data_IF_981860281875
#
_entry.id   IF_981860281875
#
_cell.length_a   1.000
_cell.length_b   1.000
_cell.length_c   1.000
_cell.angle_alpha   90.00
_cell.angle_beta   90.00
_cell.angle_gamma   90.00
#
_symmetry.space_group_name_H-M   'P 1'
#
loop_
_entity.id
_entity.type
_entity.pdbx_description
1 polymer ?
#
# COMPACT_ATOMS: atom_id res chain seq x y z
N UNK A 1 -15.83 -14.84 -10.34
CA UNK A 1 -15.09 -14.60 -9.49
C UNK A 1 -14.80 -13.44 -9.67
N UNK A 2 -15.09 -12.44 -9.04
CA UNK A 2 -14.19 -11.15 -9.63
C UNK A 2 -13.07 -10.78 -9.05
N UNK A 3 -12.05 -10.97 -9.26
CA UNK A 3 -10.89 -10.61 -8.95
C UNK A 3 -10.69 -9.14 -8.12
N UNK A 4 -10.03 -8.83 -7.08
CA UNK A 4 -9.91 -7.83 -6.73
C UNK A 4 -8.61 -6.93 -6.22
N UNK A 5 -8.28 -5.88 -6.83
CA UNK A 5 -6.58 -5.47 -6.90
C UNK A 5 -6.06 -5.76 -5.78
N UNK A 6 -5.16 -6.17 -4.99
CA UNK A 6 -4.59 -5.96 -4.27
C UNK A 6 -3.56 -4.65 -3.95
N UNK A 7 -4.12 -4.27 -2.69
CA UNK A 7 -3.30 -2.48 -2.67
C UNK A 7 -2.07 -2.22 -1.89
N UNK A 8 -2.16 -3.48 -0.80
CA UNK A 8 -1.35 -3.52 0.10
C UNK A 8 -1.04 -5.09 0.39
N UNK A 9 0.01 -5.77 0.74
CA UNK A 9 0.06 -7.26 0.75
C UNK A 9 1.22 -7.53 1.88
N UNK A 10 0.94 -7.56 3.02
CA UNK A 10 1.87 -8.40 3.84
C UNK A 10 2.48 -9.81 3.28
N UNK A 11 1.88 -10.27 2.46
CA UNK A 11 2.90 -11.36 1.96
C UNK A 11 3.93 -10.91 0.96
N UNK A 12 3.75 -9.99 0.06
CA UNK A 12 4.19 -9.35 -1.03
C UNK A 12 5.33 -8.49 0.03
N UNK A 13 5.03 -8.11 0.62
CA UNK A 13 5.62 -6.86 1.33
C UNK A 13 7.02 -7.78 2.43
N UNK A 14 6.65 -9.17 2.68
CA UNK A 14 7.93 -9.46 3.48
C UNK A 14 7.93 -10.94 2.57
N UNK A 15 7.84 -10.95 1.34
CA UNK A 15 8.57 -11.28 0.15
C UNK A 15 9.77 -10.19 -0.30
N UNK A 16 9.54 -8.93 -0.53
CA UNK A 16 10.12 -7.80 -0.61
C UNK A 16 11.18 -7.67 0.22
N UNK A 17 10.97 -7.65 1.80
CA UNK A 17 11.85 -7.30 3.10
C UNK A 17 12.60 -8.62 2.90
N UNK A 18 12.78 -9.93 2.38
CA UNK A 18 13.32 -10.58 2.52
C UNK A 18 14.59 -10.85 1.02
N UNK A 19 13.81 -10.57 0.28
CA UNK A 19 14.60 -10.18 -0.86
C UNK A 19 15.93 -9.29 -1.07
N UNK A 20 15.27 -7.53 -0.56
CA UNK A 20 16.05 -6.95 0.42
C UNK A 20 17.03 -6.75 1.01
N UNK A 21 16.99 -8.16 2.09
CA UNK A 21 17.84 -8.52 3.26
C UNK A 21 19.36 -9.43 2.22
N UNK A 22 18.63 -10.06 1.26
CA UNK A 22 19.29 -11.32 0.81
C UNK A 22 20.13 -10.24 -0.62
N UNK A 23 19.68 -9.54 -1.29
CA UNK A 23 20.41 -8.66 -2.28
C UNK A 23 21.69 -7.33 -1.28
N UNK A 24 21.36 -7.03 0.12
CA UNK A 24 22.27 -6.41 0.75
C UNK A 24 23.25 -7.21 1.43
N UNK A 25 23.33 -8.88 1.55
CA UNK A 25 23.82 -9.74 2.31
C UNK A 25 25.00 -10.14 1.12
N UNK A 26 23.93 -10.66 -0.37
CA UNK A 26 25.13 -10.59 -1.56
C UNK A 26 25.87 -9.37 -2.35
N UNK A 27 25.57 -8.40 -1.58
CA UNK A 27 26.28 -7.26 -2.40
C UNK A 27 27.58 -6.91 -1.30
N UNK A 28 27.26 -7.01 -0.03
CA UNK A 28 28.63 -7.23 1.10
C UNK A 28 29.30 -8.07 0.85
N UNK A 29 29.00 -9.76 0.10
CA UNK A 29 30.00 -10.74 -0.02
C UNK A 29 30.69 -10.15 -1.28
N UNK A 30 30.41 -9.86 -2.17
CA UNK A 30 31.03 -8.96 -3.52
C UNK A 30 31.93 -7.75 -3.38
N UNK A 31 31.35 -6.70 -2.41
CA UNK A 31 32.26 -5.99 -1.94
C UNK A 31 33.37 -7.08 -1.13
N UNK A 32 33.26 -7.63 -0.33
CA UNK A 32 34.25 -8.13 -0.17
C UNK A 32 35.41 -9.18 -0.77
N UNK A 33 34.83 -9.74 -1.40
CA UNK A 33 35.58 -10.17 -2.86
C UNK A 33 36.30 -9.54 -3.60
N UNK A 34 35.73 -8.50 -3.95
CA UNK A 34 36.13 -7.80 -4.64
C UNK A 34 37.73 -7.29 -3.96
N UNK A 35 37.37 -6.46 -2.47
CA UNK A 35 38.67 -6.21 -1.58
C UNK A 35 39.37 -7.04 -1.07
N UNK A 36 38.45 -8.56 -0.98
CA UNK A 36 40.13 -9.29 -1.07
C UNK A 36 40.64 -10.11 -2.23
N UNK A 37 40.20 -9.91 -3.47
CA UNK A 37 41.32 -9.89 -4.43
C UNK A 37 42.98 -9.64 -4.07
N UNK A 38 42.91 -8.92 -2.79
CA UNK A 38 44.21 -8.00 -2.44
C UNK A 38 44.96 -8.92 -1.46
N UNK A 39 44.38 -9.55 -0.47
CA UNK A 39 44.85 -10.38 0.59
C UNK A 39 44.01 -11.75 0.71
N UNK A 40 44.69 -12.87 0.56
CA UNK A 40 44.08 -14.38 0.39
C UNK A 40 42.86 -15.15 -0.03
N UNK A 41 41.99 -14.83 0.03
CA UNK A 41 40.71 -15.22 -0.48
C UNK A 41 40.29 -15.79 -1.76
N UNK A 42 40.78 -17.16 -1.66
CA UNK A 42 40.47 -17.31 -3.69
C UNK A 42 39.30 -17.57 -3.70
N UNK A 43 38.41 -16.93 -3.91
CA UNK A 43 37.04 -16.31 -4.88
C UNK A 43 37.38 -17.05 -6.45
N UNK A 44 37.26 -18.18 -7.00
CA UNK A 44 37.04 -18.22 -8.35
C UNK A 44 36.37 -17.33 -9.24
N UNK A 45 36.72 -16.85 -10.48
CA UNK A 45 35.79 -15.88 -11.38
C UNK A 45 34.42 -16.28 -11.56
N UNK A 46 34.81 -17.44 -11.67
CA UNK A 46 32.87 -17.98 -12.12
C UNK A 46 32.26 -18.54 -10.29
N UNK A 47 32.58 -17.81 -9.47
CA UNK A 47 32.06 -18.09 -8.19
C UNK A 47 31.38 -16.73 -7.78
N UNK A 48 32.44 -15.68 -8.27
CA UNK A 48 32.06 -14.00 -8.41
C UNK A 48 30.75 -13.77 -9.47
N UNK A 49 31.16 -14.19 -10.69
CA UNK A 49 29.77 -14.01 -11.69
C UNK A 49 28.68 -14.89 -11.09
N UNK A 50 28.96 -16.19 -10.97
CA UNK A 50 27.46 -16.80 -9.79
C UNK A 50 26.79 -16.16 -8.89
N UNK A 51 27.21 -14.88 -8.02
CA UNK A 51 26.76 -14.31 -6.95
C UNK A 51 26.25 -12.84 -7.73
N UNK A 52 27.11 -12.68 -9.09
CA UNK A 52 26.38 -11.14 -9.85
C UNK A 52 25.06 -11.96 -10.55
N UNK A 53 24.86 -12.93 -10.97
CA UNK A 53 24.11 -13.44 -11.82
C UNK A 53 22.83 -13.92 -10.64
N UNK A 54 23.05 -14.13 -9.60
CA UNK A 54 21.77 -14.46 -8.57
C UNK A 54 21.31 -12.92 -7.77
N UNK A 55 22.22 -12.16 -7.60
CA UNK A 55 21.93 -10.84 -7.22
C UNK A 55 21.20 -10.20 -8.24
N UNK A 56 21.26 -10.15 -9.53
CA UNK A 56 20.86 -9.41 -10.52
C UNK A 56 19.08 -9.98 -10.79
N UNK A 57 19.16 -11.33 -10.50
CA UNK A 57 18.19 -12.23 -10.81
C UNK A 57 17.20 -11.37 -9.49
N UNK A 58 17.50 -11.36 -8.06
CA UNK A 58 17.05 -10.99 -7.07
C UNK A 58 16.56 -9.64 -7.34
N UNK A 59 17.39 -8.59 -7.53
CA UNK A 59 16.63 -7.58 -8.09
C UNK A 59 15.37 -7.09 -9.10
N UNK A 60 15.42 -8.24 -10.04
CA UNK A 60 14.51 -8.29 -11.10
C UNK A 60 13.16 -8.96 -10.85
N UNK A 61 13.42 -9.84 -9.47
CA UNK A 61 12.31 -10.50 -8.83
C UNK A 61 11.17 -9.15 -7.88
N UNK A 62 12.71 -8.58 -7.37
CA UNK A 62 11.77 -7.73 -6.61
C UNK A 62 11.23 -6.63 -7.23
N UNK A 63 11.82 -6.13 -8.14
CA UNK A 63 11.15 -5.18 -9.37
C UNK A 63 10.01 -5.80 -9.80
N UNK A 64 9.70 -6.94 -10.36
CA UNK A 64 8.40 -7.50 -10.79
C UNK A 64 7.56 -7.49 -9.81
N UNK A 65 7.71 -7.70 -8.82
CA UNK A 65 6.67 -7.99 -7.53
C UNK A 65 6.22 -6.54 -7.37
N UNK A 66 6.93 -5.65 -7.26
CA UNK A 66 6.57 -3.99 -7.05
C UNK A 66 5.71 -3.37 -8.63
N UNK A 67 5.95 -3.74 -9.50
CA UNK A 67 5.37 -3.54 -10.68
C UNK A 67 4.31 -4.04 -10.93
N UNK A 68 3.99 -5.44 -10.78
CA UNK A 68 2.42 -6.17 -11.36
C UNK A 68 1.89 -5.75 -10.57
N UNK A 69 1.69 -5.48 -8.92
CA UNK A 69 0.77 -4.99 -7.95
C UNK A 69 0.45 -3.27 -8.92
N UNK A 70 1.21 -2.79 -8.58
CA UNK A 70 0.58 -1.48 -9.28
C UNK A 70 0.69 -1.36 -10.42
N UNK A 71 0.92 -2.06 -11.98
CA UNK A 71 0.28 -2.48 -12.73
C UNK A 71 -1.61 -2.58 -12.96
N UNK A 72 -2.18 -3.46 -11.81
CA UNK A 72 -2.95 -3.80 -12.18
C UNK A 72 -3.97 -2.39 -11.56
N UNK A 73 -3.77 -2.14 -10.44
CA UNK A 73 -4.09 -1.04 -9.53
C UNK A 73 -4.15 0.52 -10.53
N UNK A 74 -3.11 0.47 -11.34
CA UNK A 74 -3.15 1.68 -12.15
C UNK A 74 -3.87 1.59 -13.43
N UNK A 75 -4.08 -0.06 -14.02
CA UNK A 75 -5.33 -0.04 -15.20
C UNK A 75 -6.61 0.20 -14.44
N UNK A 76 -6.94 -0.46 -13.76
CA UNK A 76 -8.03 -0.11 -12.75
C UNK A 76 -8.47 1.39 -12.71
N UNK A 77 -7.79 2.17 -11.72
CA UNK A 77 -7.47 3.68 -11.97
C UNK A 77 -8.00 4.14 -13.11
N UNK A 78 -7.28 4.00 -14.24
CA UNK A 78 -7.04 5.05 -15.05
C UNK A 78 -8.36 4.43 -16.07
N UNK A 79 -8.79 3.26 -16.42
CA UNK A 79 -10.54 3.61 -16.25
C UNK A 79 -10.80 4.10 -16.02
N UNK A 80 -11.39 4.21 -14.53
CA UNK A 80 -12.56 5.07 -14.17
C UNK A 80 -12.40 6.57 -14.06
N UNK A 81 -11.00 6.84 -14.33
CA UNK A 81 -10.21 8.16 -14.30
C UNK A 81 -10.99 9.22 -15.47
N UNK A 82 -10.23 8.09 -16.57
CA UNK A 82 -10.24 8.71 -17.98
C UNK A 82 -9.10 9.49 -18.00
N UNK A 83 -9.54 10.57 -18.67
CA UNK A 83 -8.46 11.74 -19.22
C UNK A 83 -7.95 12.76 -17.59
N UNK A 84 -9.10 12.57 -16.33
CA UNK A 84 -8.81 13.34 -15.43
C UNK A 84 -7.59 12.84 -14.30
N UNK A 85 -6.79 13.85 -13.82
CA UNK A 85 -5.65 13.39 -13.12
C UNK A 85 -5.50 14.21 -11.55
N UNK A 86 -5.84 15.68 -11.73
CA UNK A 86 -5.89 16.15 -10.38
C UNK A 86 -6.72 15.95 -9.51
N UNK A 87 -8.07 15.37 -9.77
CA UNK A 87 -8.38 15.70 -8.46
C UNK A 87 -8.88 13.73 -8.13
N UNK A 88 -8.29 12.92 -9.08
CA UNK A 88 -8.47 11.49 -8.96
C UNK A 88 -7.51 10.55 -8.18
N UNK A 89 -8.09 9.55 -7.87
CA UNK A 89 -6.73 8.99 -6.96
C UNK A 89 -5.78 8.25 -7.96
N UNK A 90 -4.64 8.11 -7.50
CA UNK A 90 -3.66 7.30 -8.44
C UNK A 90 -2.97 6.02 -7.37
N UNK A 91 -2.45 4.96 -7.81
CA UNK A 91 -1.84 4.45 -7.12
C UNK A 91 -1.51 4.28 -5.73
N UNK A 92 -0.04 4.96 -5.52
CA UNK A 92 0.44 5.97 -4.90
C UNK A 92 -0.49 6.27 -3.70
N UNK A 93 -1.42 7.34 -4.01
CA UNK A 93 -2.64 7.84 -3.23
C UNK A 93 -3.57 6.71 -2.36
N UNK A 94 -3.74 5.55 -3.52
CA UNK A 94 -4.61 4.29 -2.97
C UNK A 94 -3.78 3.78 -1.82
N UNK A 95 -2.81 3.43 -2.28
CA UNK A 95 -1.56 2.80 -0.95
C UNK A 95 -1.56 3.42 0.04
N UNK A 96 -1.07 5.07 -0.52
CA UNK A 96 -1.23 5.87 1.23
C UNK A 96 -2.87 6.20 2.25
N UNK A 97 -3.29 5.72 1.50
CA UNK A 97 -5.28 5.73 1.72
C UNK A 97 -4.82 4.67 2.68
N UNK A 98 -4.35 3.26 2.50
CA UNK A 98 -4.36 1.82 3.03
C UNK A 98 -3.44 2.20 4.62
N UNK A 99 -2.76 2.74 4.04
CA UNK A 99 -1.87 3.02 5.30
C UNK A 99 -2.60 3.86 6.19
N UNK A 100 -3.14 4.71 6.13
CA UNK A 100 -3.40 6.04 7.11
C UNK A 100 -4.57 5.16 7.82
N UNK A 101 -5.49 3.96 6.92
CA UNK A 101 -6.41 3.58 7.38
C UNK A 101 -6.43 2.60 8.72
N UNK A 102 -4.83 1.64 8.54
CA UNK A 102 -4.27 0.81 9.49
C UNK A 102 -3.75 2.17 10.57
N UNK A 103 -3.35 2.87 10.40
CA UNK A 103 -3.04 3.77 11.57
C UNK A 103 -4.09 4.51 12.44
N UNK A 104 -5.29 4.25 11.36
CA UNK A 104 -6.13 4.97 12.29
C UNK A 104 -6.79 3.74 13.05
N UNK A 105 -6.77 2.14 12.64
CA UNK A 105 -7.44 1.22 12.94
C UNK A 105 -6.79 1.02 14.30
N UNK A 106 -5.33 1.06 14.35
CA UNK A 106 -4.30 1.03 15.52
C UNK A 106 -4.78 2.01 16.35
N UNK A 107 -4.39 3.17 16.00
CA UNK A 107 -4.57 4.54 17.25
C UNK A 107 -6.10 3.89 17.97
N UNK A 108 -7.00 3.53 16.87
CA UNK A 108 -8.75 3.42 18.35
C UNK A 108 -8.76 1.64 18.24
N UNK A 109 -7.35 1.22 18.96
CA UNK A 109 -6.83 0.13 20.08
C UNK A 109 -7.55 -1.11 19.21
N UNK A 110 -8.18 -1.12 17.75
CA UNK A 110 -8.39 -2.87 17.17
C UNK A 110 -7.25 -3.60 17.14
N UNK A 111 -7.07 -4.25 17.75
CA UNK A 111 -6.69 -5.24 17.72
C UNK A 111 -6.51 -6.10 16.17
N UNK A 112 -5.02 -6.63 15.88
CA UNK A 112 -4.60 -6.52 14.62
C UNK A 112 -5.56 -7.77 14.07
N UNK A 113 -6.43 -8.73 14.65
CA UNK A 113 -6.91 -10.12 14.27
C UNK A 113 -8.25 -9.58 14.35
N UNK A 114 -8.90 -8.57 14.86
CA UNK A 114 -10.18 -7.96 14.77
C UNK A 114 -10.44 -6.75 13.37
N UNK A 115 -9.15 -6.26 12.48
CA UNK A 115 -8.94 -5.48 11.46
C UNK A 115 -9.79 -6.13 10.45
N UNK A 116 -9.87 -7.52 10.19
CA UNK A 116 -9.92 -8.25 9.12
C UNK A 116 -11.74 -7.97 8.89
N UNK A 117 -11.94 -7.49 7.32
CA UNK A 117 -13.55 -7.16 7.04
C UNK A 117 -13.71 -5.64 7.43
N UNK A 118 -13.25 -4.96 7.55
CA UNK A 118 -12.78 -3.35 7.91
C UNK A 118 -12.95 -3.12 6.81
N UNK A 119 -14.34 -2.24 6.33
CA UNK A 119 -14.70 -1.50 5.11
C UNK A 119 -13.85 0.17 4.47
N UNK A 120 -13.80 0.37 3.97
CA UNK A 120 -13.50 2.03 3.90
C UNK A 120 -13.89 2.36 2.54
N UNK A 121 -14.61 3.84 2.78
CA UNK A 121 -15.31 4.19 1.49
C UNK A 121 -14.87 5.55 1.39
N UNK A 122 -14.14 6.37 0.76
CA UNK A 122 -12.94 7.47 0.42
C UNK A 122 -13.39 7.98 -1.16
N UNK A 123 -13.43 9.91 -0.86
CA UNK A 123 -13.63 10.00 -2.01
C UNK A 123 -12.48 11.48 -1.59
N UNK A 124 -11.79 12.28 -2.39
CA UNK A 124 -10.93 13.20 -2.01
C UNK A 124 -11.72 14.87 -2.03
N UNK A 125 -11.21 15.62 -1.54
CA UNK A 125 -11.46 16.58 -1.25
C UNK A 125 -11.60 17.61 -2.67
N UNK A 126 -12.56 18.24 -2.69
CA UNK A 126 -12.60 19.27 -3.93
C UNK A 126 -11.56 20.29 -3.77
N UNK A 127 -11.70 21.27 -4.87
CA UNK A 127 -10.77 22.44 -5.07
C UNK A 127 -10.73 23.47 -4.11
N UNK A 128 -9.90 23.42 -3.60
CA UNK A 128 -10.27 24.77 -2.41
C UNK A 128 -10.15 25.87 -2.79
N UNK A 129 -10.83 26.95 -2.91
CA UNK A 129 -10.62 28.42 -3.17
C UNK A 129 -11.78 29.67 -2.49
N UNK A 130 -10.96 30.56 -2.28
CA UNK A 130 -11.02 31.62 -1.35
C UNK A 130 -12.37 32.02 -1.95
N UNK A 131 -12.78 32.38 -3.22
CA UNK A 131 -14.12 32.84 -3.66
C UNK A 131 -15.29 31.54 -3.96
N UNK A 132 -16.69 32.50 -3.69
CA UNK A 132 -17.56 31.52 -3.69
C UNK A 132 -17.60 30.76 -5.00
N UNK A 133 -16.96 30.16 -5.69
CA UNK A 133 -17.43 29.63 -7.08
C UNK A 133 -18.23 28.25 -6.72
N UNK A 134 -19.34 28.07 -7.67
CA UNK A 134 -20.01 26.91 -8.00
C UNK A 134 -19.04 26.00 -9.16
N UNK A 135 -18.74 24.79 -8.90
CA UNK A 135 -18.24 24.70 -9.85
C UNK A 135 -17.77 22.80 -9.32
N UNK A 136 -17.72 21.94 -10.10
CA UNK A 136 -17.30 20.43 -10.07
C UNK A 136 -16.33 19.70 -10.43
N UNK A 137 -15.46 19.14 -10.05
CA UNK A 137 -14.31 18.76 -11.03
C UNK A 137 -14.77 16.93 -10.83
N UNK A 138 -14.09 16.28 -11.90
CA UNK A 138 -14.28 14.70 -11.56
C UNK A 138 -13.28 14.38 -10.50
N UNK A 139 -13.80 13.17 -9.94
CA UNK A 139 -12.81 12.66 -8.52
C UNK A 139 -13.29 11.28 -9.14
N UNK A 140 -12.75 10.19 -7.85
CA UNK A 140 -12.46 9.11 -8.30
C UNK A 140 -13.10 8.52 -6.25
N UNK A 141 -14.10 7.68 -6.49
CA UNK A 141 -14.57 7.05 -5.42
C UNK A 141 -13.70 5.77 -5.49
N UNK A 142 -13.40 5.11 -3.99
CA UNK A 142 -13.47 3.78 -3.76
C UNK A 142 -13.46 3.44 -2.77
N UNK A 143 -13.95 2.14 -2.40
CA UNK A 143 -14.62 0.97 -1.59
C UNK A 143 -12.94 -0.08 -1.43
N UNK A 144 -12.00 0.26 -0.10
CA UNK A 144 -11.70 -0.60 0.11
C UNK A 144 -12.29 -1.61 1.44
N UNK A 145 -11.47 -2.68 1.16
CA UNK A 145 -11.45 -3.81 1.92
C UNK A 145 -10.54 -4.51 2.75
N UNK A 146 -10.16 -4.46 4.11
CA UNK A 146 -9.36 -5.09 4.86
C UNK A 146 -9.63 -6.52 5.20
N UNK A 147 -8.57 -7.05 4.29
CA UNK A 147 -8.54 -8.59 4.39
C UNK A 147 -7.39 -9.43 5.27
N UNK A 148 -6.93 -10.56 5.52
CA UNK A 148 -5.86 -10.65 7.02
C UNK A 148 -4.35 -10.57 6.04
N UNK A 149 -4.55 -10.63 4.76
CA UNK A 149 -2.81 -10.34 4.46
C UNK A 149 -2.56 -8.53 3.98
N UNK A 150 -3.77 -7.83 3.84
CA UNK A 150 -3.64 -6.40 3.49
C UNK A 150 -5.09 -6.17 2.94
N UNK A 151 -4.91 -5.08 2.48
CA UNK A 151 -6.04 -3.83 1.62
C UNK A 151 -6.22 -4.18 -0.03
N UNK A 152 -7.59 -4.71 0.07
CA UNK A 152 -7.91 -4.81 -1.58
C UNK A 152 -8.84 -3.96 -2.00
N UNK A 153 -8.98 -3.46 -3.21
CA UNK A 153 -9.80 -2.60 -3.89
C UNK A 153 -11.34 -3.37 -4.21
N UNK A 154 -11.80 -3.03 -3.83
CA UNK A 154 -13.33 -3.52 -3.71
C UNK A 154 -14.17 -2.97 -4.88
N UNK A 155 -14.00 -1.74 -4.90
CA UNK A 155 -14.84 -1.16 -5.98
C UNK A 155 -14.25 0.53 -6.33
N UNK A 156 -13.96 0.89 -7.45
CA UNK A 156 -13.60 1.99 -8.26
C UNK A 156 -14.88 2.85 -8.70
N UNK A 157 -15.21 3.78 -8.66
CA UNK A 157 -16.03 4.16 -9.38
C UNK A 157 -15.76 5.89 -10.03
N UNK A 158 -16.06 6.57 -11.20
CA UNK A 158 -15.90 8.18 -11.18
C UNK A 158 -17.28 8.88 -10.23
N UNK A 159 -16.69 9.74 -9.23
CA UNK A 159 -17.72 10.90 -8.80
C UNK A 159 -16.98 12.17 -9.08
N UNK A 160 -17.63 13.50 -8.35
CA UNK A 160 -17.95 14.16 -8.90
C UNK A 160 -17.38 15.06 -7.25
N UNK A 161 -16.52 15.81 -7.38
CA UNK A 161 -16.42 16.71 -5.94
C UNK A 161 -16.61 18.26 -6.63
N UNK A 162 -17.27 18.85 -5.08
CA UNK A 162 -17.57 20.42 -5.45
C UNK A 162 -16.57 21.26 -4.68
N UNK A 163 -16.31 22.50 -5.69
CA UNK A 163 -15.28 23.54 -4.83
C UNK A 163 -15.58 22.92 -3.10
N UNK A 164 -14.50 23.30 -2.47
CA UNK A 164 -14.54 23.43 -1.18
C UNK A 164 -15.17 22.57 -0.21
N UNK A 165 -15.78 21.41 -0.98
CA UNK A 165 -16.28 19.97 -0.35
C UNK A 165 -14.85 19.21 0.36
N UNK A 166 -15.54 19.05 1.42
CA UNK A 166 -14.35 18.23 2.43
C UNK A 166 -14.16 17.15 1.47
N UNK A 167 -13.34 15.88 2.30
CA UNK A 167 -12.86 14.70 1.98
C UNK A 167 -14.10 13.76 2.04
N UNK A 168 -14.50 13.01 1.87
CA UNK A 168 -15.58 12.00 2.54
C UNK A 168 -14.41 10.89 3.11
N UNK A 169 -14.50 10.39 4.21
CA UNK A 169 -14.22 8.62 4.57
C UNK A 169 -15.07 8.35 5.77
N UNK A 170 -15.28 7.23 4.93
CA UNK A 170 -16.56 6.20 6.26
C UNK A 170 -15.78 5.07 6.42
N UNK A 171 -15.62 4.38 7.64
CA UNK A 171 -14.96 3.12 7.91
C UNK A 171 -15.82 2.18 8.90
N UNK A 172 -16.09 1.48 8.18
CA UNK A 172 -17.26 0.84 8.62
C UNK A 172 -16.40 -0.61 9.04
N UNK A 173 -16.85 -0.67 10.52
CA UNK A 173 -15.93 -2.03 11.41
C UNK A 173 -16.53 -3.02 11.22
N UNK A 174 -16.74 -4.49 12.13
CA UNK A 174 -17.70 -5.13 12.19
C UNK A 174 -17.56 -5.33 14.35
N UNK A 175 -18.27 -6.07 14.61
CA UNK A 175 -19.15 -6.13 16.09
C UNK A 175 -17.47 -6.34 16.73
N UNK A 176 -16.88 -7.40 16.84
CA UNK A 176 -15.90 -7.39 17.33
C UNK A 176 -14.34 -6.23 17.33
N UNK A 177 -14.32 -5.62 16.41
CA UNK A 177 -13.51 -3.77 16.62
C UNK A 177 -14.04 -3.44 16.86
N UNK A 178 -15.57 -3.23 16.84
CA UNK A 178 -16.42 -1.98 17.69
C UNK A 178 -15.87 -2.41 18.98
N UNK A 179 -16.02 -3.40 19.57
CA UNK A 179 -16.08 -3.97 20.79
C UNK A 179 -14.47 -3.41 21.57
N UNK A 180 -13.51 -3.76 20.60
CA UNK A 180 -12.45 -3.15 20.83
C UNK A 180 -12.31 -1.33 21.47
N UNK A 181 -12.60 -1.10 20.36
CA UNK A 181 -13.07 0.74 20.36
C UNK A 181 -13.29 0.59 21.55
N UNK A 182 -14.88 0.13 22.35
CA UNK A 182 -15.23 0.66 23.14
C UNK A 182 -14.48 0.23 24.18
N UNK A 183 -13.69 -0.95 24.26
CA UNK A 183 -12.76 -1.15 25.12
C UNK A 183 -11.43 -0.08 25.34
N UNK A 184 -10.50 0.13 24.24
CA UNK A 184 -10.10 0.97 24.36
C UNK A 184 -10.30 2.53 24.95
N UNK A 185 -11.38 2.84 24.27
CA UNK A 185 -12.01 4.09 24.85
C UNK A 185 -12.57 4.26 26.04
N UNK A 186 -12.62 3.23 26.82
CA UNK A 186 -13.71 2.95 28.33
C UNK A 186 -12.31 2.63 29.28
N UNK A 187 -11.60 2.99 28.88
CA UNK A 187 -10.18 2.11 29.65
C UNK A 187 -10.03 3.35 30.43
N UNK A 188 -9.66 3.07 31.63
CA UNK A 188 -9.69 4.34 32.65
C UNK A 188 -10.93 4.58 33.43
N UNK A 189 -11.83 4.50 32.96
CA UNK A 189 -13.22 4.66 33.65
C UNK A 189 -13.00 3.66 34.23
N UNK A 190 -13.40 4.07 35.97
CA UNK A 190 -13.99 3.10 36.90
C UNK A 190 -15.38 3.09 36.85
N UNK A 191 -16.03 1.58 36.42
CA UNK A 191 -17.25 1.78 36.08
C UNK A 191 -17.97 1.41 37.86
#
# INVERSE_FOLDING_TARGET
MTTYPIITSRKGDNKIFKLEFEIELGEKALAAAQEKKRWLDNWQPEQVANLQAELEQKKLEKHQINTAGRAEMAAVLNHVNGKARAWTICPDRLISIAHDCEKLLDTRGIRVKNRAGTLVRFRPAGKSSARLQIGRSITTYVVLRRVRDGWRLMHAQRDYCFINQRAFREVIVRSAAHDDIIRHATRGFRV
#
